data_IF_868095521849
#
_entry.id   IF_868095521849
#
_cell.length_a   1.000
_cell.length_b   1.000
_cell.length_c   1.000
_cell.angle_alpha   90.00
_cell.angle_beta   90.00
_cell.angle_gamma   90.00
#
_symmetry.space_group_name_H-M   'P 1'
#
loop_
_entity.id
_entity.type
_entity.pdbx_description
1 polymer ?
#
# COMPACT_ATOMS: atom_id res chain seq x y z
N UNK A 1 -59.52 -40.63 -6.01
CA UNK A 1 -57.74 -40.11 -6.25
C UNK A 1 -57.55 -39.45 -7.66
N UNK A 2 -58.29 -39.50 -8.77
CA UNK A 2 -57.36 -38.65 -9.84
C UNK A 2 -57.01 -37.50 -9.89
N UNK A 3 -57.77 -36.71 -8.95
CA UNK A 3 -57.52 -35.00 -8.97
C UNK A 3 -56.49 -34.96 -7.87
N UNK A 4 -56.39 -35.46 -7.23
CA UNK A 4 -54.91 -35.33 -6.49
C UNK A 4 -53.71 -35.86 -7.14
N UNK A 5 -53.55 -36.97 -7.89
CA UNK A 5 -52.51 -37.07 -8.81
C UNK A 5 -52.22 -35.80 -10.20
N UNK A 6 -52.89 -35.31 -10.84
CA UNK A 6 -52.63 -34.13 -11.58
C UNK A 6 -52.36 -32.76 -11.14
N UNK A 7 -52.74 -32.58 -9.65
CA UNK A 7 -52.15 -31.25 -8.82
C UNK A 7 -50.61 -31.52 -8.57
N UNK A 8 -50.21 -33.49 -8.27
CA UNK A 8 -48.86 -33.11 -7.50
C UNK A 8 -48.50 -33.01 -8.92
N UNK A 9 -48.91 -33.86 -10.05
CA UNK A 9 -47.76 -34.12 -11.66
C UNK A 9 -47.73 -32.39 -12.37
N UNK A 10 -48.98 -31.33 -11.89
CA UNK A 10 -48.33 -29.74 -12.04
C UNK A 10 -47.17 -29.51 -10.97
N UNK A 11 -47.02 -29.79 -10.13
CA UNK A 11 -46.24 -29.14 -9.51
C UNK A 11 -44.81 -29.57 -9.47
N UNK A 12 -45.01 -31.16 -9.81
CA UNK A 12 -43.39 -31.52 -10.27
C UNK A 12 -43.19 -30.99 -11.58
N UNK A 13 -44.09 -30.63 -12.82
CA UNK A 13 -44.05 -30.21 -13.81
C UNK A 13 -43.59 -28.64 -13.59
N UNK A 14 -43.97 -27.63 -12.81
CA UNK A 14 -43.27 -26.40 -12.34
C UNK A 14 -41.94 -26.30 -11.24
N UNK A 15 -41.62 -27.44 -10.49
CA UNK A 15 -40.43 -28.09 -10.14
C UNK A 15 -39.29 -27.88 -11.38
N UNK A 16 -39.90 -28.64 -12.46
CA UNK A 16 -38.56 -28.77 -13.73
C UNK A 16 -38.50 -27.58 -14.12
N UNK A 17 -39.54 -27.46 -14.47
CA UNK A 17 -39.32 -25.81 -15.35
C UNK A 17 -38.86 -24.83 -14.35
N UNK A 18 -39.06 -24.09 -13.35
CA UNK A 18 -37.69 -23.91 -12.50
C UNK A 18 -36.48 -23.96 -13.02
N UNK A 19 -36.63 -25.16 -12.54
CA UNK A 19 -34.81 -25.47 -12.32
C UNK A 19 -34.07 -25.48 -13.93
N UNK A 20 -35.28 -26.06 -15.10
CA UNK A 20 -34.55 -25.65 -16.55
C UNK A 20 -34.43 -23.95 -16.60
N UNK A 21 -35.43 -23.34 -15.86
CA UNK A 21 -35.01 -21.72 -15.74
C UNK A 21 -33.95 -21.37 -15.41
N UNK A 22 -33.71 -21.66 -14.27
CA UNK A 22 -32.72 -21.37 -12.90
C UNK A 22 -31.47 -21.59 -13.72
N UNK A 23 -31.25 -22.96 -14.40
CA UNK A 23 -29.80 -23.53 -15.04
C UNK A 23 -29.80 -22.52 -16.44
N UNK A 24 -30.36 -22.40 -17.19
CA UNK A 24 -30.53 -21.07 -18.02
C UNK A 24 -29.72 -20.07 -18.21
N UNK A 25 -30.74 -19.50 -16.87
CA UNK A 25 -30.00 -18.16 -16.16
C UNK A 25 -28.56 -18.48 -15.99
N UNK A 26 -28.64 -18.76 -15.04
CA UNK A 26 -26.97 -19.15 -14.22
C UNK A 26 -25.96 -19.70 -15.62
N UNK A 27 -26.34 -20.36 -16.74
CA UNK A 27 -25.58 -19.97 -18.25
C UNK A 27 -25.20 -18.69 -18.39
N UNK A 28 -26.39 -18.08 -18.78
CA UNK A 28 -26.30 -16.60 -19.17
C UNK A 28 -25.23 -15.68 -18.49
N UNK A 29 -25.60 -15.57 -17.17
CA UNK A 29 -24.74 -15.32 -16.08
C UNK A 29 -23.27 -15.52 -16.59
N UNK A 30 -22.93 -16.99 -16.68
CA UNK A 30 -21.62 -17.43 -16.77
C UNK A 30 -20.83 -16.90 -18.31
N UNK A 31 -21.82 -16.66 -19.39
CA UNK A 31 -21.17 -16.47 -20.40
C UNK A 31 -20.86 -14.98 -20.53
N UNK A 32 -21.43 -14.07 -19.41
CA UNK A 32 -21.09 -12.51 -19.61
C UNK A 32 -20.16 -11.93 -18.65
N UNK A 33 -19.27 -13.37 -18.18
CA UNK A 33 -18.22 -12.97 -17.57
C UNK A 33 -17.30 -12.96 -17.79
N UNK A 34 -16.42 -12.00 -18.66
CA UNK A 34 -14.96 -12.46 -19.37
C UNK A 34 -13.56 -12.12 -18.73
N UNK A 35 -12.55 -12.84 -18.18
CA UNK A 35 -11.57 -12.67 -17.53
C UNK A 35 -10.92 -12.54 -18.52
N UNK A 36 -10.48 -10.79 -18.70
CA UNK A 36 -9.38 -10.92 -19.57
C UNK A 36 -8.36 -11.36 -19.96
N UNK A 37 -8.32 -11.80 -20.66
CA UNK A 37 -6.66 -13.15 -20.94
C UNK A 37 -5.25 -11.98 -21.37
N UNK A 38 -4.60 -11.87 -20.45
CA UNK A 38 -3.16 -10.68 -20.58
C UNK A 38 -2.44 -11.86 -19.58
N UNK A 39 -1.60 -12.44 -20.33
CA UNK A 39 -0.26 -12.95 -19.62
C UNK A 39 0.69 -12.29 -19.01
N UNK A 40 0.58 -10.93 -19.65
CA UNK A 40 1.41 -10.10 -18.85
C UNK A 40 1.82 -9.71 -17.11
N UNK A 41 2.36 -9.76 -16.24
CA UNK A 41 2.51 -8.91 -15.13
C UNK A 41 1.71 -7.78 -14.85
N UNK A 42 0.76 -7.33 -13.95
CA UNK A 42 0.39 -6.49 -13.56
C UNK A 42 0.71 -5.36 -12.80
N UNK A 43 1.00 -4.22 -13.00
CA UNK A 43 2.20 -3.69 -12.58
C UNK A 43 0.94 -2.39 -12.03
N UNK A 44 1.20 -2.02 -10.64
CA UNK A 44 0.49 -0.63 -10.17
C UNK A 44 1.31 0.12 -9.27
N UNK A 45 1.62 1.17 -8.78
CA UNK A 45 2.05 1.59 -7.82
C UNK A 45 1.52 1.72 -6.67
N UNK A 46 2.63 1.41 -5.51
CA UNK A 46 1.96 1.64 -4.11
C UNK A 46 1.28 2.13 -3.68
N UNK A 47 -0.03 2.01 -2.88
CA UNK A 47 -1.37 2.61 -2.84
C UNK A 47 -2.36 3.11 -4.02
N UNK A 48 -2.06 2.59 -5.31
CA UNK A 48 -3.20 2.54 -5.97
C UNK A 48 -3.97 1.55 -5.68
N UNK A 49 -5.42 1.87 -6.43
CA UNK A 49 -6.86 0.69 -6.39
C UNK A 49 -6.20 0.32 -7.38
N UNK A 50 -6.58 -1.16 -7.68
CA UNK A 50 -6.80 -2.19 -9.23
C UNK A 50 -8.02 -1.30 -9.63
N UNK A 51 -8.19 -1.02 -10.73
CA UNK A 51 -9.74 -1.05 -11.79
C UNK A 51 -10.05 -2.40 -12.68
N UNK A 52 -11.53 -2.39 -12.00
CA UNK A 52 -11.78 -3.82 -12.41
C UNK A 52 -12.03 -3.81 -14.08
N UNK A 53 -12.40 -2.89 -15.22
CA UNK A 53 -11.94 -2.94 -16.51
C UNK A 53 -10.84 -3.72 -16.35
N UNK A 54 -9.61 -3.55 -15.98
CA UNK A 54 -8.14 -4.12 -16.40
C UNK A 54 -8.35 -5.65 -16.40
N UNK A 55 -9.04 -6.53 -15.29
CA UNK A 55 -9.64 -7.73 -15.24
C UNK A 55 -10.43 -8.86 -15.64
N UNK A 56 -11.33 -7.64 -15.79
CA UNK A 56 -12.96 -8.09 -15.86
C UNK A 56 -13.88 -7.22 -16.98
N UNK A 57 -13.78 -8.26 -18.16
CA UNK A 57 -15.36 -7.23 -18.84
C UNK A 57 -16.71 -7.93 -18.76
N UNK A 58 -17.36 -7.70 -18.51
CA UNK A 58 -18.93 -7.52 -17.51
C UNK A 58 -19.75 -7.02 -18.92
N UNK A 59 -20.69 -7.80 -19.42
CA UNK A 59 -21.85 -8.05 -20.60
C UNK A 59 -23.28 -7.53 -19.54
N UNK A 60 -24.13 -6.99 -20.73
CA UNK A 60 -25.63 -6.45 -19.49
C UNK A 60 -26.21 -7.63 -18.54
N UNK A 61 -26.05 -9.03 -18.72
CA UNK A 61 -26.80 -10.06 -17.93
C UNK A 61 -26.11 -10.21 -16.75
N UNK A 62 -24.45 -9.51 -16.38
CA UNK A 62 -23.80 -9.25 -15.44
C UNK A 62 -23.49 -8.17 -14.77
N UNK A 63 -24.31 -6.86 -15.11
CA UNK A 63 -24.12 -5.56 -14.90
C UNK A 63 -24.07 -5.21 -13.32
N UNK A 64 -24.87 -6.30 -12.53
CA UNK A 64 -24.92 -5.97 -10.91
C UNK A 64 -23.98 -7.24 -10.48
N UNK A 65 -23.14 -7.18 -11.18
CA UNK A 65 -21.73 -8.10 -10.36
C UNK A 65 -20.56 -7.19 -9.52
N UNK A 66 -20.48 -8.36 -8.82
CA UNK A 66 -19.27 -7.04 -7.56
C UNK A 66 -18.15 -8.03 -8.08
N UNK A 67 -17.06 -7.45 -8.26
CA UNK A 67 -15.82 -7.44 -8.57
C UNK A 67 -15.03 -7.50 -7.18
N UNK A 68 -14.40 -8.14 -6.69
CA UNK A 68 -13.33 -8.31 -5.47
C UNK A 68 -11.49 -8.73 -5.45
N UNK A 69 -10.87 -7.98 -5.58
CA UNK A 69 -9.45 -8.52 -5.27
C UNK A 69 -8.57 -8.51 -4.25
N UNK A 70 -8.08 -9.94 -3.49
CA UNK A 70 -7.66 -10.52 -3.29
C UNK A 70 -5.87 -10.89 -3.46
N UNK A 71 -5.47 -10.08 -2.63
CA UNK A 71 -3.46 -9.98 -2.69
C UNK A 71 -3.13 -9.30 -1.53
N UNK A 72 -1.86 -9.33 -1.26
CA UNK A 72 -1.00 -8.94 -0.44
C UNK A 72 -0.23 -7.60 -0.40
N UNK A 73 -0.98 -6.81 0.23
CA UNK A 73 -0.67 -5.40 -0.12
C UNK A 73 0.54 -4.35 0.75
N UNK A 74 1.02 -5.92 1.59
CA UNK A 74 2.60 -5.51 1.85
C UNK A 74 3.57 -5.90 1.34
N UNK A 75 3.12 -6.93 0.37
CA UNK A 75 4.67 -7.20 -1.16
C UNK A 75 4.87 -6.44 -1.70
N UNK A 76 5.50 -5.65 -1.61
CA UNK A 76 6.50 -4.26 -2.88
C UNK A 76 7.27 -4.80 -3.23
N UNK A 77 7.38 -4.43 -4.80
CA UNK A 77 9.05 -4.87 -5.48
C UNK A 77 8.92 -5.93 -6.05
N UNK A 78 8.04 -7.34 -5.83
CA UNK A 78 7.89 -8.62 -5.72
C UNK A 78 6.66 -8.85 -6.44
N UNK A 79 6.87 -9.94 -7.43
CA UNK A 79 5.71 -10.74 -8.14
C UNK A 79 4.80 -11.20 -7.01
N UNK A 80 3.76 -11.40 -7.15
CA UNK A 80 2.94 -11.91 -6.13
C UNK A 80 1.23 -12.37 -7.05
N UNK A 81 0.46 -12.96 -5.90
CA UNK A 81 -0.43 -13.96 -6.82
C UNK A 81 -2.03 -12.68 -6.62
N UNK A 82 -2.34 -12.66 -7.54
CA UNK A 82 -3.69 -11.54 -7.38
C UNK A 82 -4.78 -12.36 -7.38
N UNK A 83 -5.97 -12.57 -6.77
CA UNK A 83 -7.40 -13.15 -7.48
C UNK A 83 -8.34 -12.15 -7.74
N UNK A 84 -8.69 -12.43 -8.65
CA UNK A 84 -9.87 -11.41 -8.86
C UNK A 84 -11.13 -12.63 -8.62
N UNK A 85 -12.42 -12.13 -7.95
CA UNK A 85 -13.05 -12.80 -7.73
C UNK A 85 -14.97 -11.90 -8.24
N UNK A 86 -15.88 -12.86 -9.07
CA UNK A 86 -16.59 -11.94 -9.48
C UNK A 86 -17.57 -12.48 -8.94
N UNK A 87 -18.62 -12.14 -8.10
CA UNK A 87 -19.89 -12.60 -8.43
C UNK A 87 -21.05 -12.21 -8.52
N UNK A 88 -22.15 -12.64 -9.44
CA UNK A 88 -23.40 -12.12 -9.58
C UNK A 88 -24.50 -13.17 -9.37
N UNK A 89 -25.68 -12.63 -8.85
CA UNK A 89 -26.83 -13.21 -8.49
C UNK A 89 -26.26 -14.90 -8.06
N UNK A 90 -25.69 -15.14 -7.29
CA UNK A 90 -25.18 -16.62 -6.44
C UNK A 90 -24.09 -17.24 -7.43
N UNK A 91 -24.24 -16.72 -8.61
CA UNK A 91 -23.08 -17.61 -9.60
C UNK A 91 -21.59 -16.73 -8.78
N UNK A 92 -20.73 -17.11 -8.28
CA UNK A 92 -19.53 -17.07 -8.44
C UNK A 92 -18.07 -17.74 -8.81
N UNK A 93 -16.99 -16.99 -10.01
CA UNK A 93 -15.99 -16.84 -10.27
C UNK A 93 -14.76 -15.93 -10.27
N UNK A 94 -13.99 -17.10 -10.18
CA UNK A 94 -12.36 -16.26 -10.11
C UNK A 94 -11.35 -16.41 -10.83
N UNK A 95 -10.37 -16.39 -11.01
CA UNK A 95 -9.41 -16.18 -12.15
C UNK A 95 -8.09 -15.52 -11.17
N UNK A 96 -7.09 -15.89 -11.45
CA UNK A 96 -5.48 -15.72 -10.78
C UNK A 96 -4.73 -15.14 -12.09
N UNK A 97 -4.39 -13.97 -11.37
CA UNK A 97 -3.34 -12.72 -12.38
C UNK A 97 -2.04 -12.72 -11.57
N UNK A 98 -1.19 -12.76 -12.09
CA UNK A 98 0.51 -11.96 -11.46
C UNK A 98 0.40 -11.03 -11.36
N UNK A 99 0.61 -9.95 -10.26
CA UNK A 99 0.54 -8.51 -9.64
C UNK A 99 1.56 -8.67 -9.17
N UNK A 100 2.15 -7.37 -9.77
CA UNK A 100 3.58 -6.54 -9.04
C UNK A 100 3.01 -4.87 -8.53
N UNK A 101 3.16 -4.85 -7.21
CA UNK A 101 3.17 -3.76 -6.29
C UNK A 101 4.21 -2.74 -6.49
N UNK A 102 4.38 -1.71 -6.81
CA UNK A 102 5.78 -1.00 -7.36
C UNK A 102 5.83 0.33 -6.12
N UNK A 103 6.90 0.15 -5.47
CA UNK A 103 7.26 1.28 -5.21
C UNK A 103 9.00 1.79 -5.71
N UNK A 104 8.64 2.94 -5.91
CA UNK A 104 10.21 3.37 -7.04
C UNK A 104 10.73 4.56 -6.21
N UNK A 105 10.11 5.04 -5.50
CA UNK A 105 10.30 6.62 -5.01
C UNK A 105 11.36 6.46 -3.71
N UNK A 106 11.98 7.23 -3.89
CA UNK A 106 13.37 7.39 -2.27
C UNK A 106 12.23 7.54 -1.44
N UNK A 107 12.53 7.64 0.14
CA UNK A 107 12.02 8.29 1.33
C UNK A 107 12.67 10.30 0.83
N UNK A 108 11.72 10.55 1.09
CA UNK A 108 11.66 12.23 1.30
C UNK A 108 12.05 12.54 3.07
N UNK A 109 13.02 13.38 3.09
CA UNK A 109 13.78 14.13 4.04
C UNK A 109 14.04 15.18 4.25
N UNK A 110 12.89 16.21 5.17
CA UNK A 110 12.78 17.38 5.11
C UNK A 110 12.97 17.49 6.48
N UNK A 111 14.05 18.82 6.26
CA UNK A 111 14.36 19.11 7.39
C UNK A 111 13.96 21.26 7.48
N UNK A 112 12.58 21.49 8.96
CA UNK A 112 12.31 22.79 8.78
C UNK A 112 13.28 23.47 9.59
N UNK A 113 14.48 23.27 10.58
CA UNK A 113 14.61 23.52 11.70
C UNK A 113 15.78 24.58 11.10
N UNK A 114 16.15 25.53 12.23
CA UNK A 114 16.85 26.58 12.11
C UNK A 114 18.35 25.92 11.93
N UNK A 115 18.91 26.99 11.04
CA UNK A 115 20.43 27.01 10.45
C UNK A 115 21.39 27.17 11.68
N UNK A 116 21.38 28.31 12.40
CA UNK A 116 22.16 28.74 13.07
C UNK A 116 21.10 29.01 14.83
N UNK A 117 21.57 28.61 15.57
CA UNK A 117 21.23 28.06 17.16
C UNK A 117 22.35 28.71 17.73
N UNK A 118 21.76 29.21 19.06
CA UNK A 118 22.87 29.21 20.42
C UNK A 118 23.09 28.05 20.81
N UNK A 119 23.57 27.79 22.13
CA UNK A 119 23.90 26.70 22.12
C UNK A 119 23.16 26.48 23.13
N UNK A 120 22.82 25.25 23.26
CA UNK A 120 21.50 24.62 23.65
C UNK A 120 21.36 23.29 24.15
N UNK A 121 21.54 22.49 25.40
CA UNK A 121 21.59 20.71 25.09
C UNK A 121 20.45 20.22 25.42
N UNK A 122 19.52 20.88 25.02
CA UNK A 122 18.12 20.67 25.44
C UNK A 122 17.59 20.97 23.60
N UNK A 123 18.66 21.28 22.40
CA UNK A 123 17.98 20.86 21.57
C UNK A 123 17.60 19.93 20.71
N UNK A 124 16.76 19.52 20.18
CA UNK A 124 16.66 18.08 19.99
C UNK A 124 16.68 18.00 18.01
N UNK A 125 17.23 17.44 17.14
CA UNK A 125 16.91 17.57 16.15
C UNK A 125 15.95 17.06 15.62
N UNK A 126 15.30 16.07 15.72
CA UNK A 126 13.93 15.25 15.74
C UNK A 126 12.71 16.28 15.46
N UNK A 127 12.63 17.14 16.19
CA UNK A 127 11.67 18.15 16.37
C UNK A 127 11.27 19.07 14.65
N UNK A 128 12.02 19.15 14.33
CA UNK A 128 12.62 19.85 12.92
C UNK A 128 12.77 18.82 11.33
N UNK A 129 12.77 17.40 11.76
CA UNK A 129 12.91 16.65 10.32
C UNK A 129 11.84 15.68 10.87
N UNK A 130 11.35 15.75 9.72
CA UNK A 130 10.10 15.11 9.30
C UNK A 130 10.84 14.09 8.06
N UNK A 131 11.22 12.82 7.84
CA UNK A 131 11.14 11.54 7.02
C UNK A 131 9.88 10.91 6.53
N UNK A 132 9.53 10.75 5.99
CA UNK A 132 8.44 10.09 5.62
C UNK A 132 8.73 9.31 3.95
N UNK A 133 7.57 8.64 3.45
CA UNK A 133 7.63 7.65 2.28
C UNK A 133 5.76 8.55 1.64
N UNK A 134 5.86 8.55 0.39
CA UNK A 134 4.86 8.63 -0.50
C UNK A 134 3.76 7.66 -1.04
N UNK A 135 3.09 6.98 0.27
CA UNK A 135 1.99 5.89 -0.51
C UNK A 135 1.23 6.70 -1.98
N UNK A 136 1.51 6.81 -2.72
CA UNK A 136 -0.03 7.48 -3.92
C UNK A 136 -0.34 8.66 -3.64
N UNK A 137 -1.25 8.55 -2.87
CA UNK A 137 -1.52 10.36 -2.30
C UNK A 137 -1.33 10.37 -0.21
N UNK A 138 -1.01 9.05 0.14
CA UNK A 138 -0.88 9.07 1.58
C UNK A 138 0.48 9.15 1.93
N UNK A 139 1.08 10.34 3.27
CA UNK A 139 2.41 10.26 3.71
C UNK A 139 2.49 8.75 4.89
N UNK A 140 3.90 8.62 4.53
CA UNK A 140 4.10 6.99 5.18
C UNK A 140 4.99 8.05 6.18
N UNK A 141 4.42 8.11 7.75
CA UNK A 141 5.75 8.30 8.18
C UNK A 141 6.98 7.72 8.61
N UNK A 142 7.90 8.02 8.48
CA UNK A 142 9.08 7.28 9.50
C UNK A 142 9.23 7.15 10.68
N UNK A 143 9.76 6.33 11.75
CA UNK A 143 10.18 6.27 13.19
C UNK A 143 11.82 6.46 13.22
N UNK A 144 12.26 6.98 14.05
CA UNK A 144 13.46 7.31 14.54
C UNK A 144 14.07 6.05 15.22
N UNK A 145 14.71 5.04 14.24
CA UNK A 145 15.33 4.38 14.96
C UNK A 145 16.62 4.28 15.78
N UNK A 146 16.11 4.11 17.02
CA UNK A 146 17.39 3.59 18.15
C UNK A 146 17.90 2.61 17.66
N UNK A 147 19.28 2.45 17.05
CA UNK A 147 20.18 1.22 16.80
C UNK A 147 20.05 -0.01 17.69
N UNK A 148 18.74 -0.35 18.37
CA UNK A 148 19.04 -1.60 19.22
C UNK A 148 17.91 -2.02 19.03
N UNK A 149 16.56 -1.60 18.21
CA UNK A 149 15.32 -2.25 18.40
C UNK A 149 15.32 -3.46 16.76
N UNK A 150 15.37 -4.45 17.02
CA UNK A 150 15.17 -5.48 15.69
C UNK A 150 14.26 -5.59 14.96
N UNK A 151 14.77 -5.11 13.39
CA UNK A 151 14.11 -5.25 12.26
C UNK A 151 12.83 -4.18 12.46
N UNK A 152 12.92 -3.17 12.43
CA UNK A 152 12.33 -2.01 11.51
C UNK A 152 12.66 -1.82 10.33
N UNK A 153 11.47 -2.08 9.26
CA UNK A 153 10.82 -2.50 8.22
C UNK A 153 11.42 -0.96 7.60
N UNK A 154 11.33 0.03 7.96
CA UNK A 154 11.29 1.39 7.82
C UNK A 154 12.09 2.49 9.01
N UNK A 155 13.11 3.34 8.46
CA UNK A 155 13.89 3.83 9.85
C UNK A 155 14.58 4.99 8.62
N UNK A 156 14.85 5.91 9.93
CA UNK A 156 16.03 7.15 9.67
C UNK A 156 16.76 7.19 10.75
N UNK A 157 17.90 7.43 10.65
CA UNK A 157 19.12 7.50 11.48
C UNK A 157 19.83 8.75 11.22
N UNK A 158 20.54 9.20 11.51
CA UNK A 158 21.13 10.40 11.49
C UNK A 158 22.99 10.44 12.16
N UNK A 159 23.89 10.80 12.02
CA UNK A 159 25.04 10.93 12.41
C UNK A 159 25.64 12.61 12.44
N UNK A 160 26.50 13.12 13.61
CA UNK A 160 26.97 14.30 13.36
C UNK A 160 28.38 14.14 13.39
N UNK A 161 28.94 15.20 12.23
CA UNK A 161 30.39 15.28 12.37
C UNK A 161 31.43 13.86 12.04
N UNK A 162 31.36 13.54 10.58
CA UNK A 162 31.91 12.35 10.32
C UNK A 162 32.55 10.84 10.84
N UNK A 163 31.62 10.94 12.09
CA UNK A 163 31.96 9.67 13.11
C UNK A 163 31.14 9.75 14.17
N UNK A 164 30.05 10.97 14.68
CA UNK A 164 29.28 10.74 16.30
C UNK A 164 27.92 10.26 16.26
N UNK A 165 28.32 9.35 17.06
CA UNK A 165 26.83 8.84 16.52
C UNK A 165 25.48 9.89 17.70
N UNK A 166 26.19 10.39 18.15
CA UNK A 166 25.08 11.81 19.14
C UNK A 166 24.95 12.85 18.86
N UNK A 167 24.32 13.50 18.81
CA UNK A 167 24.51 15.69 18.09
C UNK A 167 24.38 15.73 19.64
N UNK A 168 25.07 16.52 19.91
CA UNK A 168 25.08 18.01 20.67
C UNK A 168 24.97 19.11 20.20
N UNK A 169 24.36 19.80 20.57
CA UNK A 169 24.71 21.26 20.42
C UNK A 169 24.42 22.19 21.46
N UNK A 170 25.19 21.82 22.52
CA UNK A 170 26.28 22.41 23.87
C UNK A 170 26.81 23.39 23.68
N UNK A 171 27.30 24.08 24.86
CA UNK A 171 28.61 25.03 24.78
C UNK A 171 29.97 24.59 24.27
N UNK A 172 29.96 22.73 24.59
CA UNK A 172 31.40 22.16 23.71
C UNK A 172 31.55 22.31 22.68
N UNK A 173 30.08 22.10 21.87
CA UNK A 173 29.88 22.04 19.86
C UNK A 173 29.41 23.24 19.18
N UNK A 174 30.14 24.37 20.04
CA UNK A 174 30.70 25.84 19.24
C UNK A 174 31.11 25.50 17.80
N UNK A 175 30.66 25.92 16.72
CA UNK A 175 31.25 25.85 15.50
C UNK A 175 29.90 25.48 14.15
N UNK A 176 30.92 24.62 13.33
CA UNK A 176 29.91 24.50 12.37
C UNK A 176 29.50 22.80 12.11
N UNK A 177 28.20 22.45 12.25
CA UNK A 177 28.26 20.61 11.96
C UNK A 177 27.58 20.34 11.05
N UNK A 178 27.90 19.40 10.67
CA UNK A 178 27.21 18.69 9.31
C UNK A 178 26.53 17.70 9.94
N UNK A 179 25.40 17.36 9.25
CA UNK A 179 24.61 16.66 9.90
C UNK A 179 24.17 15.28 9.06
N UNK A 180 24.67 14.04 8.64
CA UNK A 180 23.92 13.04 7.63
C UNK A 180 23.50 12.57 8.58
N UNK A 181 22.09 12.39 7.70
CA UNK A 181 20.96 11.95 7.31
C UNK A 181 20.71 10.97 6.28
N UNK A 182 20.27 9.83 6.85
CA UNK A 182 19.74 8.46 6.36
C UNK A 182 18.61 7.78 6.24
N UNK A 183 17.91 7.74 5.56
CA UNK A 183 16.55 6.58 5.47
C UNK A 183 16.47 5.96 4.29
N UNK A 184 15.43 4.82 4.75
CA UNK A 184 15.32 3.48 4.21
C UNK A 184 13.95 2.91 4.48
N UNK A 185 13.00 2.74 3.21
CA UNK A 185 11.70 2.67 3.26
C UNK A 185 11.16 1.31 3.64
N UNK A 186 12.16 0.12 3.51
CA UNK A 186 11.90 -1.30 3.49
C UNK A 186 11.32 -1.47 2.42
N UNK A 187 11.55 -1.09 1.23
CA UNK A 187 11.27 -1.52 -0.25
C UNK A 187 12.14 -1.78 -1.00
N UNK A 188 13.30 -0.93 -0.98
CA UNK A 188 14.42 -1.06 -1.08
C UNK A 188 15.16 0.35 -1.69
N UNK A 189 14.17 1.52 -1.57
CA UNK A 189 14.59 2.87 -1.66
C UNK A 189 15.40 3.52 -0.46
N UNK A 190 16.36 4.16 -0.57
CA UNK A 190 17.29 4.78 0.08
C UNK A 190 17.28 6.35 0.17
N UNK A 191 17.47 7.76 0.94
CA UNK A 191 17.66 8.84 0.75
C UNK A 191 18.36 9.47 1.79
N UNK A 192 19.49 10.24 1.21
CA UNK A 192 20.69 10.88 1.87
C UNK A 192 20.05 12.29 1.75
N UNK A 193 20.47 13.03 2.99
CA UNK A 193 20.21 14.41 3.26
C UNK A 193 21.55 15.18 4.16
N UNK A 194 22.78 15.72 3.62
CA UNK A 194 23.50 16.08 4.92
C UNK A 194 22.63 17.79 5.25
N UNK A 195 22.23 18.59 6.49
CA UNK A 195 22.41 19.49 6.83
C UNK A 195 23.61 19.95 7.61
N UNK A 196 23.32 21.21 7.69
CA UNK A 196 24.55 22.42 8.22
C UNK A 196 24.11 23.32 9.72
N UNK A 197 24.34 22.59 10.46
CA UNK A 197 23.95 23.98 12.17
C UNK A 197 25.32 24.43 12.39
N UNK A 198 25.03 26.16 12.71
CA UNK A 198 26.30 26.42 13.14
C UNK A 198 25.78 26.78 14.49
N UNK A 199 26.44 26.53 15.49
CA UNK A 199 26.27 26.55 17.33
C UNK A 199 27.14 27.89 17.17
N UNK A 200 26.27 29.05 18.16
CA UNK A 200 27.11 30.01 18.66
C UNK A 200 27.13 29.64 20.49
N UNK A 201 27.86 31.32 20.92
CA UNK A 201 27.96 30.76 22.29
C UNK A 201 26.72 31.76 22.63
N UNK A 202 25.90 30.95 23.51
CA UNK A 202 24.90 31.81 24.02
C UNK A 202 24.72 33.35 24.11
N UNK A 203 23.64 33.73 24.06
CA UNK A 203 23.52 35.50 24.50
C UNK A 203 24.03 35.55 26.03
N UNK A 204 24.96 36.53 26.20
CA UNK A 204 25.27 36.79 27.55
C UNK A 204 24.36 37.88 27.97
N UNK A 205 22.95 37.10 28.60
CA UNK A 205 22.28 38.24 29.22
C UNK A 205 22.84 38.70 30.83
#
# INVERSE_FOLDING_TARGET
MKKKSSILFILFLCMALGVVCYATWMRGIKEAIHFIKEDSPREILWGESLAEKDFVELDSSAKDATVLFHYDDSIINKEQLLTVTVSCNGYKTSRAFNLTIIDRDSPIINYTGPKKIESDPNFRLSDYLEVYDVRAYDKVKFDLQEKDGDKAYRYYEYTCDERNQTCSFDQDAIGVHNIHISAYDGHGNQAYKTIKIIVTPPAYH
#
